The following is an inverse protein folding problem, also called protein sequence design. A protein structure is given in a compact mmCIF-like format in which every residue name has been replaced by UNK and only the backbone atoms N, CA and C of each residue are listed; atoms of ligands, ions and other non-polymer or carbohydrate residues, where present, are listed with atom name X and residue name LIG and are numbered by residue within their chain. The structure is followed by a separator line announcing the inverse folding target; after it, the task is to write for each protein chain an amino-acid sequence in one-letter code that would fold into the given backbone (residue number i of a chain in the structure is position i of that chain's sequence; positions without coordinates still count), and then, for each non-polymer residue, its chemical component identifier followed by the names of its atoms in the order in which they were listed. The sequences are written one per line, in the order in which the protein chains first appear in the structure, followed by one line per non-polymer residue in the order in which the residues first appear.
data_IF_149952488404
#
_entry.id   IF_149952488404
#
_cell.length_a   1.000
_cell.length_b   1.000
_cell.length_c   1.000
_cell.angle_alpha   90.00
_cell.angle_beta   90.00
_cell.angle_gamma   90.00
#
_symmetry.space_group_name_H-M   'P 1'
#
loop_
_entity.id
_entity.type
_entity.pdbx_description
1 polymer ?
#
# COMPACT_ATOMS: atom_id res chain seq x y z
N UNK A 1 -29.02 -20.37 7.40
CA UNK A 1 -27.67 -19.22 7.54
C UNK A 1 -27.26 -18.31 6.99
N UNK A 2 -27.28 -16.86 6.75
CA UNK A 2 -26.15 -16.42 5.63
C UNK A 2 -25.18 -16.28 5.72
N UNK A 3 -24.42 -16.76 4.79
CA UNK A 3 -23.03 -17.08 4.85
C UNK A 3 -22.39 -15.50 4.81
N UNK A 4 -22.16 -15.29 6.02
CA UNK A 4 -21.48 -14.17 5.95
C UNK A 4 -20.18 -14.47 5.11
N UNK A 5 -19.77 -12.92 4.08
CA UNK A 5 -18.98 -12.99 2.91
C UNK A 5 -17.51 -11.93 3.80
N UNK A 6 -16.77 -12.89 4.71
CA UNK A 6 -15.66 -12.49 5.30
C UNK A 6 -14.89 -11.78 4.50
N UNK A 7 -13.95 -10.59 4.95
CA UNK A 7 -13.12 -9.98 4.09
C UNK A 7 -11.90 -10.86 4.66
N UNK A 8 -10.65 -10.87 3.17
CA UNK A 8 -10.01 -11.95 2.51
C UNK A 8 -8.98 -11.87 4.26
N UNK A 9 -8.65 -13.01 4.90
CA UNK A 9 -7.82 -13.01 5.77
C UNK A 9 -6.66 -13.34 5.24
N UNK A 10 -5.24 -13.11 5.71
CA UNK A 10 -4.21 -13.98 5.45
C UNK A 10 -4.22 -15.14 4.99
N UNK A 11 -5.18 -16.10 6.29
CA UNK A 11 -4.94 -17.91 5.60
C UNK A 11 -5.87 -17.73 4.60
N UNK A 12 -6.98 -16.87 4.44
CA UNK A 12 -7.65 -17.35 2.90
C UNK A 12 -6.12 -16.73 1.49
N UNK A 13 -5.90 -15.66 1.98
CA UNK A 13 -4.81 -15.00 0.93
C UNK A 13 -3.62 -16.42 0.50
N UNK A 14 -2.95 -17.03 1.77
CA UNK A 14 -1.79 -17.99 1.76
C UNK A 14 -2.14 -19.72 0.94
N UNK A 15 -3.71 -19.97 1.33
CA UNK A 15 -4.56 -21.08 0.63
C UNK A 15 -4.83 -20.71 -0.86
N UNK A 16 -4.99 -19.27 -1.44
CA UNK A 16 -5.29 -19.03 -2.65
C UNK A 16 -3.51 -19.38 -3.42
N UNK A 17 -2.71 -18.93 -3.03
CA UNK A 17 -1.09 -18.79 -3.56
C UNK A 17 -1.30 -20.78 -3.64
N UNK A 18 -0.68 -20.88 -2.98
CA UNK A 18 -0.86 -21.98 -2.51
C UNK A 18 -1.62 -23.13 -3.73
N UNK A 19 -2.85 -23.01 -3.68
CA UNK A 19 -4.10 -23.47 -4.58
C UNK A 19 -3.62 -22.99 -6.39
N UNK A 20 -3.09 -21.85 -6.45
CA UNK A 20 -2.18 -21.34 -7.68
C UNK A 20 -1.20 -22.37 -8.34
N UNK A 21 -0.50 -22.76 -7.50
CA UNK A 21 0.37 -23.84 -7.33
C UNK A 21 0.40 -25.39 -7.13
N UNK A 22 -0.84 -25.50 -7.17
CA UNK A 22 -1.16 -27.52 -7.15
C UNK A 22 -1.17 -27.84 -5.56
N UNK A 23 -0.75 -26.95 -4.81
CA UNK A 23 -0.46 -27.62 -2.93
C UNK A 23 -2.52 -27.78 -3.00
N UNK A 24 -1.89 -28.23 -1.52
CA UNK A 24 -3.21 -28.40 -0.63
C UNK A 24 -3.18 -27.51 0.31
N UNK A 25 -4.34 -26.91 0.79
CA UNK A 25 -4.68 -26.19 1.47
C UNK A 25 -4.51 -26.40 2.89
N UNK A 26 -3.82 -25.27 3.80
CA UNK A 26 -3.90 -25.35 5.41
C UNK A 26 -5.14 -25.09 5.81
N UNK A 27 -4.84 -25.25 7.38
CA UNK A 27 -6.28 -24.94 7.98
C UNK A 27 -5.73 -23.82 9.34
N UNK A 28 -4.20 -23.65 9.60
CA UNK A 28 -4.12 -22.31 10.30
C UNK A 28 -2.44 -21.77 9.82
N UNK A 29 -1.86 -20.90 10.43
CA UNK A 29 -0.96 -20.25 9.96
C UNK A 29 0.19 -20.02 11.48
N UNK A 30 -0.40 -21.58 12.29
CA UNK A 30 0.55 -21.02 13.57
C UNK A 30 1.17 -22.58 13.84
N UNK A 31 2.02 -22.71 14.58
CA UNK A 31 2.64 -23.69 15.04
C UNK A 31 3.10 -24.72 13.45
N UNK A 32 2.74 -25.90 13.61
CA UNK A 32 3.68 -27.33 12.71
C UNK A 32 3.23 -26.97 11.14
N UNK A 33 2.21 -25.73 10.75
CA UNK A 33 2.23 -25.39 9.62
C UNK A 33 3.24 -24.59 9.03
N UNK A 34 4.02 -24.03 9.68
CA UNK A 34 5.09 -23.13 9.94
C UNK A 34 6.84 -23.85 9.29
N UNK A 35 6.14 -25.03 9.94
CA UNK A 35 7.70 -26.10 9.99
C UNK A 35 8.45 -26.58 8.54
N UNK A 36 6.96 -26.38 7.82
CA UNK A 36 7.30 -26.96 6.68
C UNK A 36 7.93 -25.50 5.63
N UNK A 37 9.03 -25.32 4.79
CA UNK A 37 9.67 -24.64 4.69
C UNK A 37 9.17 -24.15 3.21
N UNK A 38 8.40 -24.54 2.74
CA UNK A 38 7.48 -24.25 1.54
C UNK A 38 6.01 -22.79 1.82
N UNK A 39 5.83 -23.17 3.18
CA UNK A 39 4.68 -22.59 3.93
C UNK A 39 5.51 -21.20 3.97
N UNK A 40 6.34 -21.25 5.12
CA UNK A 40 7.24 -20.10 5.37
C UNK A 40 7.42 -19.37 4.40
N UNK A 41 8.04 -20.05 2.99
CA UNK A 41 8.79 -19.06 1.84
C UNK A 41 7.31 -18.23 1.63
N UNK A 42 5.94 -19.07 1.63
CA UNK A 42 4.75 -18.49 0.83
C UNK A 42 4.25 -17.03 1.61
N UNK A 43 4.83 -17.73 3.09
CA UNK A 43 4.42 -16.31 3.84
C UNK A 43 5.35 -15.27 3.77
N UNK A 44 6.26 -15.59 4.00
CA UNK A 44 7.33 -14.19 3.49
C UNK A 44 7.29 -13.52 2.22
N UNK A 45 7.47 -14.42 1.36
CA UNK A 45 6.89 -13.86 -0.07
C UNK A 45 5.73 -13.25 -0.12
N UNK A 46 4.64 -13.09 0.19
CA UNK A 46 3.22 -12.39 0.92
C UNK A 46 3.27 -11.19 1.48
N UNK A 47 4.16 -11.27 2.62
CA UNK A 47 4.66 -10.17 3.59
C UNK A 47 5.63 -8.97 2.69
N UNK A 48 6.73 -9.67 1.56
CA UNK A 48 7.35 -8.78 1.12
C UNK A 48 6.40 -8.24 -0.24
N UNK A 49 5.45 -8.98 -0.73
CA UNK A 49 4.80 -8.22 -2.11
C UNK A 49 3.73 -7.58 -1.82
N UNK A 50 3.38 -7.36 -0.20
CA UNK A 50 2.27 -6.75 0.52
C UNK A 50 3.25 -4.81 0.38
N UNK A 51 4.40 -5.09 1.08
CA UNK A 51 5.86 -3.97 1.16
C UNK A 51 5.29 -3.43 -0.01
N UNK A 52 5.77 -4.00 -0.97
CA UNK A 52 6.53 -3.91 -2.33
C UNK A 52 4.98 -3.25 -2.89
N UNK A 53 3.92 -3.30 -2.87
CA UNK A 53 2.98 -2.93 -3.73
C UNK A 53 2.38 -1.63 -3.03
N UNK A 54 2.15 -1.94 -1.11
CA UNK A 54 2.15 -0.64 -0.37
C UNK A 54 3.24 0.46 -0.76
N UNK A 55 4.42 0.24 -1.09
CA UNK A 55 5.87 1.14 -1.19
C UNK A 55 4.99 2.37 -2.70
N UNK A 56 4.52 1.79 -3.74
CA UNK A 56 3.92 2.70 -4.41
C UNK A 56 2.90 3.39 -4.27
N UNK A 57 2.33 3.88 -2.73
CA UNK A 57 1.62 4.95 -2.50
C UNK A 57 0.06 4.75 -3.16
N UNK A 58 -0.98 4.75 -2.33
CA UNK A 58 -2.27 4.46 -2.53
C UNK A 58 -2.96 5.59 -1.93
N UNK A 59 -4.04 6.03 -2.26
CA UNK A 59 -5.07 6.86 -1.52
C UNK A 59 -5.17 6.59 0.04
N UNK A 60 -5.55 5.21 0.49
CA UNK A 60 -5.46 4.63 2.07
C UNK A 60 -4.42 4.34 2.26
N UNK A 61 -3.27 4.65 1.87
CA UNK A 61 -1.82 4.19 2.84
C UNK A 61 -0.97 5.64 2.43
N UNK A 62 -1.49 6.72 1.67
CA UNK A 62 -0.74 7.83 1.53
C UNK A 62 -2.03 8.46 2.70
N UNK A 63 -0.86 9.26 3.53
CA UNK A 63 -1.34 10.62 4.77
C UNK A 63 -0.83 12.13 3.94
N UNK A 64 -1.37 13.33 3.66
CA UNK A 64 -0.98 14.60 2.91
C UNK A 64 -0.84 15.32 3.78
N UNK A 65 -0.05 15.79 4.17
CA UNK A 65 -0.29 17.74 5.04
C UNK A 65 -0.52 16.84 6.68
N UNK A 66 0.48 16.18 7.53
CA UNK A 66 0.12 15.59 8.66
C UNK A 66 1.31 16.53 9.65
N UNK A 67 0.41 17.35 10.27
CA UNK A 67 1.07 18.77 10.89
C UNK A 67 1.92 17.50 12.31
N UNK A 68 3.38 18.06 12.15
CA UNK A 68 3.96 17.13 13.00
C UNK A 68 4.88 17.77 14.07
N UNK A 69 5.05 17.91 15.27
CA UNK A 69 5.83 18.62 16.04
C UNK A 69 7.14 18.14 16.48
N UNK A 70 7.92 18.50 16.54
CA UNK A 70 9.33 17.93 17.08
C UNK A 70 9.10 17.80 17.99
N UNK A 71 10.02 16.25 18.82
CA UNK A 71 10.14 16.30 20.48
C UNK A 71 10.89 17.29 20.80
N UNK A 72 10.98 17.01 22.31
CA UNK A 72 11.91 17.82 23.56
C UNK A 72 13.11 18.17 22.87
N UNK A 73 14.17 17.09 21.77
CA UNK A 73 15.23 17.12 21.95
C UNK A 73 14.93 17.94 20.33
N UNK A 74 14.64 17.97 19.88
CA UNK A 74 14.16 18.89 18.50
C UNK A 74 14.39 17.71 16.94
N UNK A 75 13.78 16.34 17.45
CA UNK A 75 14.36 15.25 16.41
C UNK A 75 12.73 14.78 16.12
N UNK A 76 12.62 14.65 14.36
CA UNK A 76 11.68 13.77 14.31
C UNK A 76 11.52 12.80 14.11
N UNK A 77 10.98 11.38 14.89
CA UNK A 77 11.19 10.69 15.09
C UNK A 77 10.15 9.82 14.11
N UNK A 78 11.00 9.00 13.05
CA UNK A 78 10.05 8.49 11.97
C UNK A 78 9.51 6.64 12.40
N UNK A 79 8.36 6.92 12.38
CA UNK A 79 7.29 5.49 12.72
C UNK A 79 7.91 4.26 12.35
N UNK A 80 8.10 3.36 12.72
CA UNK A 80 8.55 2.25 12.20
C UNK A 80 7.70 1.34 10.99
N UNK A 81 6.55 1.86 11.11
CA UNK A 81 5.37 1.41 9.78
C UNK A 81 5.70 2.64 8.82
N UNK A 82 6.27 3.77 8.71
CA UNK A 82 6.19 4.59 7.45
C UNK A 82 7.19 4.17 6.64
N UNK A 83 6.80 4.36 4.94
CA UNK A 83 7.87 3.76 4.10
C UNK A 83 8.40 4.39 3.76
N UNK A 84 7.23 5.76 3.35
CA UNK A 84 7.75 7.59 2.94
C UNK A 84 7.86 8.57 3.95
N UNK A 85 8.49 9.01 4.34
CA UNK A 85 8.17 10.35 5.11
C UNK A 85 9.01 11.19 4.72
N UNK A 86 8.41 12.22 3.80
CA UNK A 86 8.80 13.71 3.53
C UNK A 86 8.23 14.77 3.78
N UNK A 87 8.64 16.21 3.71
CA UNK A 87 8.05 17.24 4.23
C UNK A 87 7.07 17.36 3.44
N UNK A 88 5.62 17.97 3.58
CA UNK A 88 4.66 18.38 2.37
C UNK A 88 5.28 19.78 1.54
N UNK A 89 4.86 19.65 0.44
CA UNK A 89 5.50 20.97 -0.41
C UNK A 89 6.75 20.72 -0.42
N UNK A 90 7.70 19.68 -0.51
CA UNK A 90 8.89 19.67 -0.94
C UNK A 90 9.15 19.93 -2.27
N UNK A 91 8.69 19.88 -3.09
CA UNK A 91 8.62 20.26 -4.85
C UNK A 91 8.66 21.97 -4.52
N UNK A 92 7.61 22.63 -4.15
CA UNK A 92 7.77 24.08 -4.15
C UNK A 92 8.78 25.05 -2.97
N UNK A 93 9.32 24.46 -1.76
CA UNK A 93 10.18 24.36 -0.66
C UNK A 93 11.62 23.71 -0.69
N UNK A 94 12.65 24.01 -1.62
CA UNK A 94 13.51 23.13 -1.73
C UNK A 94 14.39 23.78 -0.71
N UNK A 95 14.27 24.56 0.20
CA UNK A 95 14.93 24.59 1.80
C UNK A 95 15.56 23.66 2.83
N UNK A 96 15.09 22.52 2.62
CA UNK A 96 14.96 21.27 3.41
C UNK A 96 14.61 20.04 3.09
N UNK A 97 15.85 18.95 2.72
CA UNK A 97 15.62 17.74 2.21
C UNK A 97 15.88 16.60 3.20
N UNK A 98 15.00 15.97 3.71
CA UNK A 98 14.99 15.21 4.38
C UNK A 98 14.97 13.57 4.50
N UNK A 99 15.84 13.14 4.61
CA UNK A 99 15.92 11.59 5.00
C UNK A 99 15.83 11.17 5.83
N UNK A 100 15.45 9.60 6.27
CA UNK A 100 15.52 8.90 7.03
C UNK A 100 17.37 8.43 7.62
N UNK A 101 17.43 8.46 9.01
CA UNK A 101 18.59 8.02 9.36
C UNK A 101 18.75 7.80 11.10
N UNK A 102 18.90 6.78 11.44
CA UNK A 102 18.67 6.01 12.69
C UNK A 102 17.21 6.18 13.15
N UNK A 103 16.41 6.02 12.55
CA UNK A 103 14.59 6.40 12.88
C UNK A 103 14.45 7.96 13.25
N UNK A 104 15.52 8.43 12.94
CA UNK A 104 15.43 10.18 12.89
C UNK A 104 15.52 10.71 11.46
N UNK A 105 14.42 12.30 11.10
CA UNK A 105 14.75 12.35 9.98
C UNK A 105 16.10 13.85 10.36
N UNK A 106 17.08 13.28 9.37
CA UNK A 106 17.92 14.39 8.93
C UNK A 106 18.10 15.27 7.73
N UNK A 107 18.55 16.38 7.68
CA UNK A 107 17.97 17.68 6.90
C UNK A 107 19.49 17.51 6.39
N UNK A 108 19.63 16.99 5.23
CA UNK A 108 20.70 16.75 3.95
C UNK A 108 20.88 18.30 3.92
N UNK A 109 20.15 19.69 3.83
CA UNK A 109 20.57 20.68 2.94
C UNK A 109 21.72 21.55 4.38
N UNK A 110 20.46 21.58 5.67
CA UNK A 110 21.17 21.86 6.96
C UNK A 110 21.98 21.51 7.56
N UNK A 111 22.49 20.11 6.91
CA UNK A 111 23.37 18.93 7.90
C UNK A 111 22.48 19.11 9.51
N UNK A 112 21.73 18.99 9.55
CA UNK A 112 20.95 19.38 11.52
C UNK A 112 19.96 18.18 11.56
N UNK A 113 19.92 17.56 12.37
CA UNK A 113 18.97 16.72 13.06
C UNK A 113 17.69 17.29 13.86
N UNK A 114 18.25 18.99 14.05
CA UNK A 114 17.50 19.28 15.30
C UNK A 114 16.38 20.38 14.42
N UNK A 115 15.21 20.19 14.44
CA UNK A 115 14.50 20.96 13.92
C UNK A 115 13.56 21.89 15.21
N UNK A 116 13.81 23.25 14.57
CA UNK A 116 13.02 24.36 15.67
C UNK A 116 11.31 24.90 15.71
N UNK A 117 11.21 24.18 14.09
CA UNK A 117 9.89 24.20 13.67
C UNK A 117 8.53 23.10 13.14
N UNK A 118 7.76 23.43 13.70
CA UNK A 118 6.77 22.57 13.08
C UNK A 118 6.32 22.44 11.57
N UNK A 119 6.54 21.29 10.78
CA UNK A 119 6.90 20.80 9.56
C UNK A 119 5.58 20.24 9.16
N UNK A 120 5.01 20.55 7.86
CA UNK A 120 4.02 19.01 7.62
C UNK A 120 4.71 17.83 6.61
N UNK A 121 4.09 16.91 7.00
CA UNK A 121 4.81 15.49 6.37
C UNK A 121 3.58 15.10 5.55
N UNK A 122 4.03 14.32 4.63
CA UNK A 122 3.17 13.79 3.82
C UNK A 122 4.40 12.08 3.85
N UNK A 123 3.28 11.28 4.38
CA UNK A 123 3.78 9.97 4.90
C UNK A 123 2.75 8.82 4.14
N UNK A 124 3.56 7.83 3.56
CA UNK A 124 2.79 6.74 3.08
C UNK A 124 3.31 5.87 4.32
N UNK A 125 2.13 5.18 4.79
CA UNK A 125 2.50 3.97 6.20
C UNK A 125 2.34 2.59 6.06
N UNK A 126 2.69 1.70 6.14
CA UNK A 126 2.84 0.27 6.05
C UNK A 126 1.08 -0.17 6.76
N UNK A 127 0.29 -0.79 5.90
CA UNK A 127 -1.01 -0.96 6.95
C UNK A 127 -1.07 -3.03 6.68
N UNK A 128 -1.67 -3.34 7.58
CA UNK A 128 -1.70 -5.11 7.88
C UNK A 128 -2.42 -4.99 6.95
N UNK A 129 -2.42 -6.33 6.11
CA UNK A 129 -3.15 -6.97 4.88
C UNK A 129 -4.74 -6.89 4.95
N UNK A 130 -5.03 -7.73 6.35
CA UNK A 130 -6.60 -7.38 6.67
C UNK A 130 -7.20 -6.02 6.62
N UNK A 131 -6.65 -5.06 6.43
CA UNK A 131 -7.06 -3.34 6.40
C UNK A 131 -6.66 -3.02 5.06
N UNK A 132 -6.50 -3.53 4.06
CA UNK A 132 -5.98 -3.41 2.72
C UNK A 132 -7.29 -3.54 1.62
N UNK A 133 -7.92 -2.60 1.22
CA UNK A 133 -9.23 -2.85 0.01
C UNK A 133 -8.90 -3.69 -0.72
N UNK A 134 -10.04 -4.62 -0.61
CA UNK A 134 -10.33 -6.10 -1.32
C UNK A 134 -9.64 -6.11 -2.97
N UNK A 135 -9.58 -5.27 -3.72
CA UNK A 135 -9.63 -4.95 -5.01
C UNK A 135 -7.76 -4.87 -5.05
N UNK A 136 -7.62 -4.28 -3.93
CA UNK A 136 -5.70 -4.28 -3.55
C UNK A 136 -5.27 -5.52 -3.05
N UNK A 137 -5.88 -6.35 -1.89
CA UNK A 137 -5.46 -7.55 -1.43
C UNK A 137 -5.99 -8.73 -2.59
N UNK A 138 -6.72 -8.27 -3.65
CA UNK A 138 -6.17 -9.32 -4.74
C UNK A 138 -5.39 -8.89 -5.68
N UNK A 139 -4.95 -7.80 -5.61
CA UNK A 139 -3.50 -7.93 -6.49
C UNK A 139 -2.68 -8.23 -5.86
N UNK A 140 -2.29 -7.97 -4.55
CA UNK A 140 -0.89 -8.46 -3.84
C UNK A 140 -1.04 -10.00 -3.73
N UNK A 141 -2.12 -11.19 -3.72
CA UNK A 141 -1.94 -12.43 -3.96
C UNK A 141 -1.88 -12.73 -5.57
N UNK A 142 -2.55 -12.37 -6.76
CA UNK A 142 -2.00 -12.74 -7.74
C UNK A 142 -0.51 -12.36 -8.17
N UNK A 143 -0.32 -11.49 -7.81
CA UNK A 143 1.49 -10.82 -7.92
C UNK A 143 2.32 -11.85 -7.15
N UNK A 144 1.97 -12.54 -5.79
CA UNK A 144 2.06 -13.33 -4.92
C UNK A 144 2.39 -14.65 -5.37
N UNK A 145 1.23 -14.85 -6.07
CA UNK A 145 0.99 -16.03 -6.33
C UNK A 145 2.26 -16.38 -8.09
N UNK A 146 1.81 -14.81 -8.93
CA UNK A 146 3.08 -15.26 -9.73
C UNK A 146 4.36 -15.51 -9.40
N UNK A 147 5.49 -14.75 -8.58
CA UNK A 147 6.75 -14.76 -7.77
C UNK A 147 6.39 -16.14 -7.05
N UNK A 148 5.62 -16.56 -6.26
CA UNK A 148 5.79 -18.48 -6.01
C UNK A 148 5.67 -19.28 -7.03
N UNK A 149 5.04 -19.12 -8.21
CA UNK A 149 5.13 -20.12 -9.35
C UNK A 149 6.46 -20.11 -10.29
N UNK A 150 7.03 -19.08 -10.10
CA UNK A 150 8.29 -18.70 -10.72
C UNK A 150 9.81 -18.97 -9.89
N UNK A 151 9.89 -19.62 -8.62
CA UNK A 151 10.31 -20.39 -7.61
C UNK A 151 10.18 -21.57 -7.47
N UNK A 152 8.70 -22.37 -7.53
CA UNK A 152 8.54 -23.32 -7.03
C UNK A 152 8.30 -24.76 -7.85
N UNK A 153 8.06 -23.61 -9.08
CA UNK A 153 7.27 -24.80 -9.78
C UNK A 153 7.98 -24.70 -11.46
N UNK A 154 8.56 -23.53 -11.99
CA UNK A 154 9.55 -23.16 -12.70
C UNK A 154 8.76 -23.73 -13.96
N UNK A 155 7.18 -23.51 -14.18
CA UNK A 155 6.34 -24.29 -15.24
C UNK A 155 6.06 -22.45 -16.01
N UNK A 156 6.35 -22.30 -17.95
CA UNK A 156 6.54 -21.01 -18.11
C UNK A 156 4.98 -20.58 -18.48
N UNK A 157 3.87 -21.91 -18.74
CA UNK A 157 2.91 -21.36 -19.39
C UNK A 157 1.66 -20.94 -18.13
N UNK A 158 2.16 -21.82 -16.85
CA UNK A 158 1.64 -21.43 -15.49
C UNK A 158 1.85 -20.09 -15.31
N UNK A 159 3.04 -19.66 -15.13
CA UNK A 159 3.73 -17.95 -15.00
C UNK A 159 2.65 -17.08 -16.37
N UNK A 160 2.71 -17.46 -17.49
CA UNK A 160 1.93 -16.63 -18.24
C UNK A 160 0.52 -16.37 -18.55
N UNK A 161 0.19 -17.20 -17.67
CA UNK A 161 -1.59 -17.62 -17.63
C UNK A 161 -1.54 -16.61 -16.10
N UNK A 162 -0.78 -16.71 -15.13
CA UNK A 162 -1.19 -15.82 -13.73
C UNK A 162 -0.57 -14.75 -14.22
N UNK A 163 0.34 -13.81 -14.96
CA UNK A 163 0.94 -12.73 -15.24
C UNK A 163 -0.30 -12.24 -16.16
N UNK A 164 -1.48 -12.72 -17.08
CA UNK A 164 -2.93 -12.46 -17.47
C UNK A 164 -3.45 -11.79 -16.23
N UNK A 165 -3.62 -12.86 -15.24
CA UNK A 165 -4.69 -12.29 -14.07
C UNK A 165 -3.87 -11.06 -13.68
N UNK A 166 -2.73 -11.09 -13.00
CA UNK A 166 -1.90 -10.17 -12.66
C UNK A 166 -1.91 -8.80 -13.11
N UNK A 167 -2.09 -8.69 -14.38
CA UNK A 167 -2.89 -7.30 -15.18
C UNK A 167 -4.19 -7.40 -14.79
N UNK A 168 -5.03 -8.26 -15.27
CA UNK A 168 -6.25 -7.70 -14.89
C UNK A 168 -6.52 -7.45 -13.34
N UNK A 169 -5.77 -7.86 -12.60
CA UNK A 169 -6.28 -7.50 -10.91
C UNK A 169 -5.67 -6.42 -10.90
N UNK A 170 -4.37 -5.95 -11.55
CA UNK A 170 -3.96 -4.34 -11.73
C UNK A 170 -4.65 -3.31 -12.52
N UNK A 171 -5.43 -3.85 -12.87
CA UNK A 171 -6.84 -3.24 -13.76
C UNK A 171 -7.85 -2.79 -12.96
N UNK A 172 -8.11 -3.69 -11.89
CA UNK A 172 -9.08 -3.10 -10.96
C UNK A 172 -8.39 -2.73 -9.82
N UNK A 173 -7.44 -2.68 -9.51
CA UNK A 173 -6.81 -1.90 -8.62
C UNK A 173 -6.52 -0.43 -8.79
N UNK A 174 -6.33 -0.11 -10.44
CA UNK A 174 -5.87 1.48 -10.72
C UNK A 174 -7.61 1.53 -10.62
N UNK A 175 -8.25 0.87 -11.10
CA UNK A 175 -9.65 1.55 -11.54
C UNK A 175 -10.25 2.00 -10.20
N UNK A 176 -10.23 1.15 -8.86
CA UNK A 176 -10.51 1.17 -7.81
C UNK A 176 -9.63 3.01 -7.13
N UNK A 177 -8.31 3.06 -7.63
CA UNK A 177 -7.52 4.30 -6.82
C UNK A 177 -7.76 5.47 -7.56
N UNK A 178 -8.55 5.02 -8.72
CA UNK A 178 -9.28 6.60 -9.64
C UNK A 178 -10.32 6.53 -9.16
N UNK A 179 -11.37 5.83 -9.11
CA UNK A 179 -12.47 6.33 -8.21
C UNK A 179 -12.52 6.78 -6.74
N UNK A 180 -11.52 6.21 -5.42
CA UNK A 180 -11.12 6.52 -4.53
C UNK A 180 -10.65 7.96 -4.42
N UNK A 181 -9.85 8.08 -5.26
CA UNK A 181 -8.53 9.08 -5.13
C UNK A 181 -9.03 10.68 -5.41
N UNK A 182 -10.73 10.63 -6.35
CA UNK A 182 -11.37 11.57 -6.65
C UNK A 182 -10.75 12.56 -7.35
N UNK A 183 -9.55 12.17 -8.09
CA UNK A 183 -8.28 12.71 -8.62
C UNK A 183 -9.11 13.97 -10.18
N UNK A 184 -9.32 14.93 -9.61
CA UNK A 184 -9.39 15.85 -10.97
C UNK A 184 -7.89 16.86 -11.38
N UNK A 185 -8.64 16.44 -12.78
CA UNK A 185 -7.51 17.24 -14.14
C UNK A 185 -7.09 19.20 -13.43
N UNK A 186 -8.05 19.29 -13.14
CA UNK A 186 -7.71 20.97 -12.65
C UNK A 186 -7.03 21.15 -11.04
N UNK A 187 -6.73 19.91 -10.70
CA UNK A 187 -5.65 20.25 -9.35
C UNK A 187 -6.30 20.75 -8.04
N UNK A 188 -7.56 20.70 -8.09
CA UNK A 188 -8.20 21.50 -7.26
C UNK A 188 -7.82 20.79 -5.91
N UNK A 189 -7.05 22.03 -4.49
CA UNK A 189 -7.12 21.76 -3.54
C UNK A 189 -8.31 20.91 -2.55
N UNK A 190 -7.39 20.66 -1.70
CA UNK A 190 -8.51 19.44 -0.48
C UNK A 190 -9.37 20.94 0.13
N UNK A 191 -10.83 20.30 0.33
CA UNK A 191 -11.51 21.27 0.79
C UNK A 191 -12.40 22.19 -0.29
N UNK A 192 -12.33 21.99 -1.72
CA UNK A 192 -12.79 22.60 -2.32
C UNK A 192 -14.17 22.02 -2.88
N UNK A 193 -15.04 22.66 -3.30
CA UNK A 193 -16.79 22.21 -3.62
C UNK A 193 -16.40 22.47 -5.09
N UNK A 194 -16.69 22.12 -6.26
CA UNK A 194 -17.40 22.23 -7.68
C UNK A 194 -18.18 21.15 -7.71
N UNK A 195 -19.33 22.23 -8.56
CA UNK A 195 -19.79 21.25 -8.96
C UNK A 195 -20.28 21.59 -10.46
N UNK A 196 -19.71 20.97 -11.77
CA UNK A 196 -19.98 21.48 -13.15
C UNK A 196 -21.41 21.25 -13.62
N UNK A 197 -21.58 22.46 -14.19
CA UNK A 197 -22.83 22.72 -15.09
C UNK A 197 -23.48 21.52 -15.14
N UNK A 198 -24.67 21.77 -14.86
CA UNK A 198 -25.93 20.44 -14.49
C UNK A 198 -26.70 21.01 -15.87
N UNK A 199 -26.84 20.56 -16.78
CA UNK A 199 -28.13 21.45 -17.59
C UNK A 199 -29.28 21.21 -17.15
N UNK A 200 -29.30 19.48 -16.75
CA UNK A 200 -31.13 19.16 -16.20
C UNK A 200 -31.19 19.72 -14.80
N UNK A 201 -30.52 20.80 -14.59
CA UNK A 201 -31.15 21.54 -13.40
C UNK A 201 -31.58 22.84 -13.40
N UNK A 202 -30.82 23.46 -14.79
CA UNK A 202 -31.27 24.67 -15.64
C UNK A 202 -32.67 25.09 -15.20
N UNK A 203 -33.82 24.27 -15.92
CA UNK A 203 -35.18 24.29 -16.22
C UNK A 203 -36.06 23.66 -15.00
N UNK A 204 -35.01 23.36 -13.96
CA UNK A 204 -36.15 23.07 -12.82
C UNK A 204 -37.21 24.70 -12.02
N UNK A 205 -37.88 24.56 -12.08
CA UNK A 205 -39.21 25.94 -11.73
C UNK A 205 -39.21 25.77 -10.92
#
# INVERSE_FOLDING_TARGET
MAIQISTDTELSAVNSILGSIGQAPITSLTGTALQNPEISFIKNLLDEVNKDVQSIGWNFNSAYKVKQSPDTNGNYIVPANAILYDISEGQIDRRTNVVKRDGKLFDLVHQTDVFTQDYYFDTISLLQFTDVPPSIQRYIIARASVRAATQLVSNADLVKLLKLEETQARANAMNYETEQGDHNFMGWPDDTLYRPYQPYKALIR
#
